data_IF_842340386781
#
_entry.id   IF_842340386781
#
_cell.length_a   1.000
_cell.length_b   1.000
_cell.length_c   1.000
_cell.angle_alpha   90.00
_cell.angle_beta   90.00
_cell.angle_gamma   90.00
#
_symmetry.space_group_name_H-M   'P 1'
#
loop_
_entity.id
_entity.type
_entity.pdbx_description
1 polymer ?
#
# COMPACT_ATOMS: atom_id res chain seq x y z
N UNK A 1 -9.21 -72.15 13.25
CA UNK A 1 -9.25 -70.72 13.74
C UNK A 1 -8.07 -69.69 13.05
N UNK A 2 -8.70 -68.38 12.34
CA UNK A 2 -8.01 -67.67 11.76
C UNK A 2 -8.24 -66.44 12.47
N UNK A 3 -7.13 -66.17 13.00
CA UNK A 3 -7.39 -64.56 13.39
C UNK A 3 -6.96 -63.89 12.30
N UNK A 4 -8.05 -62.36 12.26
CA UNK A 4 -7.88 -61.31 11.46
C UNK A 4 -7.29 -60.16 12.69
N UNK A 5 -5.91 -59.82 12.61
CA UNK A 5 -4.99 -58.67 12.71
C UNK A 5 -5.69 -57.38 11.94
N UNK A 6 -6.63 -56.52 12.37
CA UNK A 6 -7.45 -55.35 11.78
C UNK A 6 -6.12 -54.13 12.56
N UNK A 7 -5.01 -54.13 12.43
CA UNK A 7 -4.28 -52.88 12.28
C UNK A 7 -5.36 -51.56 11.89
N UNK A 8 -5.79 -51.03 13.18
CA UNK A 8 -5.90 -49.96 12.64
C UNK A 8 -4.88 -49.26 12.62
N UNK A 9 -4.75 -47.89 11.59
CA UNK A 9 -3.83 -46.91 11.87
C UNK A 9 -4.58 -45.69 12.35
N UNK A 10 -4.47 -45.32 13.64
CA UNK A 10 -4.83 -43.69 14.20
C UNK A 10 -3.97 -43.03 13.37
N UNK A 11 -4.40 -42.55 12.28
CA UNK A 11 -4.16 -41.39 11.76
C UNK A 11 -4.37 -40.17 12.68
N UNK A 12 -3.45 -39.68 13.28
CA UNK A 12 -3.59 -38.78 14.04
C UNK A 12 -3.89 -37.60 13.11
N UNK A 13 -5.32 -37.14 13.05
CA UNK A 13 -5.44 -36.01 12.24
C UNK A 13 -4.70 -34.89 13.64
N UNK A 14 -3.61 -34.71 13.22
CA UNK A 14 -2.83 -33.16 13.74
C UNK A 14 -4.36 -32.06 13.46
N UNK A 15 -4.70 -31.32 14.08
CA UNK A 15 -5.51 -30.59 14.15
C UNK A 15 -5.11 -28.83 12.95
N UNK A 16 -5.51 -29.10 11.68
CA UNK A 16 -4.85 -27.94 10.85
C UNK A 16 -5.51 -26.62 11.66
N UNK A 17 -5.00 -26.42 12.93
CA UNK A 17 -5.43 -24.85 13.75
C UNK A 17 -3.98 -24.22 13.65
N UNK A 18 -3.30 -24.65 12.70
CA UNK A 18 -2.14 -23.79 11.86
C UNK A 18 -2.94 -23.25 10.73
N UNK A 19 -4.17 -21.91 11.44
CA UNK A 19 -4.48 -20.66 10.71
C UNK A 19 -3.23 -19.93 11.06
N UNK A 20 -2.00 -19.57 10.26
CA UNK A 20 -1.51 -19.12 9.64
C UNK A 20 -1.92 -17.80 10.44
N UNK A 21 -1.29 -17.28 11.33
CA UNK A 21 -1.50 -15.92 11.79
C UNK A 21 -1.46 -14.92 10.36
N UNK A 22 -2.56 -14.20 10.13
CA UNK A 22 -2.78 -13.59 9.33
C UNK A 22 -1.44 -12.36 9.54
N UNK A 23 -0.28 -11.98 8.75
CA UNK A 23 0.32 -11.44 9.16
C UNK A 23 0.06 -10.07 9.61
N UNK A 24 0.32 -9.40 10.60
CA UNK A 24 0.22 -7.96 11.13
C UNK A 24 0.25 -6.71 10.53
N UNK A 25 2.05 -6.99 9.83
CA UNK A 25 2.39 -6.62 9.14
C UNK A 25 1.54 -6.73 7.43
N UNK A 26 1.75 -5.01 7.06
CA UNK A 26 1.21 -4.93 5.37
C UNK A 26 1.69 -5.52 4.72
N UNK A 27 1.21 -5.57 3.35
CA UNK A 27 1.73 -6.46 2.49
C UNK A 27 1.24 -5.68 1.16
N UNK A 28 2.27 -6.23 0.21
CA UNK A 28 2.51 -5.42 -1.14
C UNK A 28 0.83 -6.24 -1.81
N UNK A 29 -0.21 -5.35 -2.14
CA UNK A 29 -0.96 -5.92 -3.15
C UNK A 29 -0.50 -5.27 -4.48
N UNK A 30 -0.04 -4.24 -4.91
CA UNK A 30 0.12 -3.77 -5.56
C UNK A 30 1.21 -2.81 -6.36
N UNK A 31 2.04 -3.07 -7.47
CA UNK A 31 2.85 -1.89 -7.99
C UNK A 31 3.27 -1.54 -9.29
N UNK A 32 3.63 -0.15 -9.28
CA UNK A 32 3.53 0.48 -10.37
C UNK A 32 4.40 1.99 -10.55
N UNK A 33 3.81 3.30 -11.57
CA UNK A 33 4.11 4.25 -11.23
C UNK A 33 2.61 4.93 -10.97
N UNK A 34 2.59 6.22 -10.75
CA UNK A 34 1.37 7.00 -10.67
C UNK A 34 1.76 8.13 -11.70
N UNK A 35 0.41 7.75 -12.39
CA UNK A 35 0.01 8.46 -13.67
C UNK A 35 -1.32 9.29 -13.73
N UNK A 36 -1.31 10.19 -14.71
CA UNK A 36 -2.14 10.88 -14.93
C UNK A 36 -2.71 10.43 -16.44
N UNK A 37 -3.84 10.20 -16.46
CA UNK A 37 -3.76 9.15 -18.20
C UNK A 37 -2.28 9.16 -18.71
N UNK A 38 -1.39 9.47 -19.86
CA UNK A 38 -0.40 8.55 -20.02
C UNK A 38 1.17 9.49 -19.83
N UNK A 39 0.58 10.27 -18.49
CA UNK A 39 1.60 10.85 -18.42
C UNK A 39 2.06 10.55 -16.80
N UNK A 40 3.31 10.06 -16.47
CA UNK A 40 3.89 9.43 -15.17
C UNK A 40 4.04 11.18 -14.17
N UNK A 41 3.95 10.92 -13.47
CA UNK A 41 4.48 11.91 -11.79
C UNK A 41 5.64 11.19 -11.55
N UNK A 42 6.74 12.73 -11.19
CA UNK A 42 7.87 12.58 -11.06
C UNK A 42 8.25 12.58 -9.33
N UNK A 43 9.90 12.59 -9.24
CA UNK A 43 10.30 12.33 -8.26
C UNK A 43 10.82 13.69 -7.92
N UNK A 44 11.29 14.63 -7.72
CA UNK A 44 12.77 16.11 -7.83
C UNK A 44 13.42 15.68 -6.68
N UNK A 45 14.65 16.58 -6.68
CA UNK A 45 15.60 16.23 -5.87
C UNK A 45 15.36 16.38 -4.09
N UNK A 46 14.46 17.13 -4.30
CA UNK A 46 13.70 17.60 -2.52
C UNK A 46 12.98 16.27 -1.92
N UNK A 47 13.04 15.06 -3.38
CA UNK A 47 12.14 14.01 -2.64
C UNK A 47 10.52 14.89 -3.50
N UNK A 48 10.23 15.80 -3.53
CA UNK A 48 8.85 15.89 -3.74
C UNK A 48 8.14 14.98 -4.71
N UNK A 49 6.87 14.61 -4.95
CA UNK A 49 6.36 14.15 -6.27
C UNK A 49 5.92 15.79 -6.67
N UNK A 50 6.17 15.79 -8.43
CA UNK A 50 5.38 16.51 -8.88
C UNK A 50 5.11 16.02 -10.18
N UNK A 51 4.32 16.55 -11.35
CA UNK A 51 3.63 16.48 -12.38
C UNK A 51 3.94 17.62 -13.51
N UNK A 52 3.86 17.14 -14.69
CA UNK A 52 4.85 15.88 -15.13
C UNK A 52 5.94 15.24 -14.87
N UNK A 53 6.41 13.78 -14.65
CA UNK A 53 7.87 13.68 -14.92
C UNK A 53 8.12 14.61 -15.54
N UNK A 54 9.68 14.71 -15.40
CA UNK A 54 10.85 15.15 -16.60
C UNK A 54 11.90 14.48 -16.18
N UNK A 55 13.10 14.96 -17.14
CA UNK A 55 15.20 14.24 -16.76
C UNK A 55 15.01 14.68 -15.47
N UNK A 56 15.03 15.69 -15.06
CA UNK A 56 15.55 16.36 -13.52
C UNK A 56 14.77 15.70 -12.23
N UNK A 57 12.85 15.11 -13.08
CA UNK A 57 12.07 14.21 -11.90
C UNK A 57 11.78 13.08 -12.11
N UNK A 58 12.58 12.29 -12.55
CA UNK A 58 12.00 11.11 -13.15
C UNK A 58 11.06 10.21 -12.59
N UNK A 59 10.28 9.43 -13.13
CA UNK A 59 9.13 8.95 -12.84
C UNK A 59 9.54 7.63 -11.62
N UNK A 60 9.28 7.53 -10.75
CA UNK A 60 9.90 6.41 -9.54
C UNK A 60 8.44 5.42 -9.33
N UNK A 61 9.01 4.08 -8.84
CA UNK A 61 8.08 2.77 -8.92
C UNK A 61 7.94 2.74 -7.59
N UNK A 62 7.01 2.69 -7.37
CA UNK A 62 5.84 2.40 -5.97
C UNK A 62 5.00 0.82 -5.58
N UNK A 63 4.90 0.61 -4.12
CA UNK A 63 4.49 -0.39 -3.48
C UNK A 63 3.10 -0.02 -3.15
N UNK A 64 1.96 -0.19 -3.16
CA UNK A 64 0.89 -0.29 -2.51
C UNK A 64 0.62 -1.18 -1.71
N UNK A 65 0.82 -1.02 -0.07
CA UNK A 65 1.00 -2.08 0.47
C UNK A 65 -0.11 -1.92 1.52
N UNK A 66 -0.67 -2.92 1.31
CA UNK A 66 -2.76 -3.07 2.51
C UNK A 66 -2.09 -3.68 3.68
N UNK A 67 -2.79 -2.67 4.68
CA UNK A 67 -1.87 -2.75 5.80
C UNK A 67 -3.98 -3.12 6.81
N UNK A 68 -3.51 -4.48 6.79
CA UNK A 68 -5.21 -5.49 7.99
C UNK A 68 -5.71 -4.76 9.44
N UNK A 69 -4.50 -3.93 10.07
CA UNK A 69 -4.92 -3.46 11.11
C UNK A 69 -5.33 -2.13 11.17
N UNK A 70 -4.91 -1.15 9.89
CA UNK A 70 -5.29 -0.16 9.71
C UNK A 70 -6.79 0.12 9.87
N UNK A 71 -7.40 0.36 10.98
CA UNK A 71 -8.91 0.34 10.94
C UNK A 71 -9.37 1.30 11.38
N UNK A 72 -8.52 1.92 12.10
CA UNK A 72 -9.03 3.94 11.97
C UNK A 72 -9.91 4.69 10.99
N UNK A 73 -9.95 4.40 9.51
CA UNK A 73 -10.35 4.67 8.93
C UNK A 73 -11.41 3.93 8.42
N UNK A 74 -12.49 2.96 8.80
CA UNK A 74 -13.56 2.59 8.94
C UNK A 74 -12.95 0.66 8.04
N UNK A 75 -14.26 -0.20 8.28
CA UNK A 75 -13.97 -1.27 7.58
C UNK A 75 -13.65 -1.28 6.06
N UNK A 76 -12.68 -2.43 6.02
CA UNK A 76 -12.38 -2.51 4.70
C UNK A 76 -12.98 -3.08 3.71
N UNK A 77 -12.92 -2.73 2.91
CA UNK A 77 -14.25 -3.55 1.76
C UNK A 77 -13.77 -4.12 0.41
N UNK A 78 -14.09 -4.78 -0.27
CA UNK A 78 -13.94 -5.62 -1.66
C UNK A 78 -13.41 -4.19 -2.81
N UNK A 79 -13.67 -3.09 -2.53
CA UNK A 79 -13.58 -1.92 -3.34
C UNK A 79 -12.53 -0.98 -2.65
N UNK A 80 -12.22 -1.18 -1.18
CA UNK A 80 -11.84 0.07 -0.23
C UNK A 80 -10.58 -0.54 0.44
N UNK A 81 -9.34 -0.51 0.31
CA UNK A 81 -8.05 -0.52 1.28
C UNK A 81 -7.62 0.32 1.69
N UNK A 82 -7.05 0.13 3.14
CA UNK A 82 -6.35 1.02 3.69
C UNK A 82 -4.80 0.56 3.58
N UNK A 83 -3.84 1.31 3.39
CA UNK A 83 -2.73 1.15 2.95
C UNK A 83 -0.95 2.01 3.32
N UNK A 84 -0.49 2.00 3.42
CA UNK A 84 0.97 2.48 2.78
C UNK A 84 1.53 2.85 1.56
N UNK A 85 1.89 3.84 0.85
CA UNK A 85 2.72 3.70 -0.38
C UNK A 85 4.39 3.63 -0.15
N UNK A 86 4.82 2.28 -0.20
CA UNK A 86 6.42 2.63 -0.34
C UNK A 86 7.20 2.33 -1.70
N UNK A 87 7.94 3.35 -1.83
CA UNK A 87 8.61 3.92 -2.79
C UNK A 87 10.14 2.53 -2.93
N UNK A 88 10.25 1.93 -4.27
CA UNK A 88 11.22 1.19 -5.07
C UNK A 88 11.75 1.69 -4.43
N UNK A 89 13.42 0.84 -3.94
CA UNK A 89 15.04 1.59 -4.29
C UNK A 89 15.25 1.50 -4.84
N UNK A 90 16.67 2.65 -5.43
CA UNK A 90 16.88 2.86 -6.34
C UNK A 90 17.10 4.04 -6.83
N UNK A 91 17.99 4.53 -7.71
CA UNK A 91 18.27 6.09 -8.02
C UNK A 91 17.96 6.88 -7.10
N UNK A 92 17.24 7.61 -6.89
CA UNK A 92 17.04 8.86 -5.84
C UNK A 92 16.63 8.00 -4.74
N UNK A 93 15.96 7.20 -4.75
CA UNK A 93 15.00 6.55 -3.63
C UNK A 93 16.08 5.65 -2.76
N UNK A 94 15.75 6.19 -1.40
CA UNK A 94 16.55 5.39 -0.82
C UNK A 94 15.89 3.96 -0.44
N UNK A 95 16.42 3.43 0.77
CA UNK A 95 15.74 1.65 0.94
C UNK A 95 14.81 2.41 2.03
N UNK A 96 13.35 1.76 2.48
CA UNK A 96 12.22 1.65 3.04
C UNK A 96 12.00 3.43 3.27
N UNK A 97 11.13 4.26 2.08
CA UNK A 97 10.83 5.25 1.98
C UNK A 97 9.43 4.73 1.60
N UNK A 98 8.61 5.62 2.53
CA UNK A 98 6.95 5.88 2.04
C UNK A 98 6.45 7.45 1.69
N UNK A 99 5.47 7.49 0.42
CA UNK A 99 4.89 8.29 0.69
C UNK A 99 4.20 8.73 2.13
N UNK A 100 4.66 10.47 2.35
CA UNK A 100 4.01 10.65 2.96
C UNK A 100 3.67 12.02 3.16
N UNK A 101 2.32 12.71 2.98
CA UNK A 101 1.65 13.85 3.08
C UNK A 101 1.98 14.95 3.43
N UNK A 102 2.35 15.98 3.56
CA UNK A 102 2.63 17.06 4.07
C UNK A 102 1.95 18.16 3.44
N UNK A 103 1.23 18.88 5.04
CA UNK A 103 0.39 19.85 4.31
C UNK A 103 1.19 21.03 3.92
N UNK A 104 0.22 21.47 3.05
CA UNK A 104 1.36 23.05 2.33
C UNK A 104 0.52 24.12 3.22
N UNK A 105 1.07 25.73 3.55
CA UNK A 105 1.13 26.69 4.18
C UNK A 105 -0.31 27.21 3.92
N UNK A 106 -0.67 26.63 2.43
CA UNK A 106 -1.90 26.94 1.77
C UNK A 106 -3.21 26.13 1.97
N UNK A 107 -4.16 26.24 2.72
CA UNK A 107 -5.36 25.76 3.42
C UNK A 107 -5.93 24.97 2.13
N UNK A 108 -5.66 23.36 2.83
CA UNK A 108 -6.37 22.75 1.46
C UNK A 108 -5.76 21.64 0.46
N UNK A 109 -4.19 21.92 0.64
CA UNK A 109 -3.45 21.99 -0.05
C UNK A 109 -2.34 20.79 0.23
N UNK A 110 -2.37 19.10 -0.33
CA UNK A 110 -1.65 18.43 0.41
C UNK A 110 -0.35 17.90 -0.88
N UNK A 111 0.95 18.45 -0.02
CA UNK A 111 1.90 17.80 -1.18
C UNK A 111 2.44 16.03 -0.79
N UNK A 112 2.97 15.86 -1.72
CA UNK A 112 3.41 13.90 -1.20
C UNK A 112 5.04 14.21 -1.59
N UNK A 113 5.66 13.52 -0.56
CA UNK A 113 6.98 13.53 -0.69
C UNK A 113 7.25 12.33 0.05
N UNK A 114 8.67 12.13 -0.47
CA UNK A 114 9.13 10.43 0.32
C UNK A 114 9.98 11.21 1.45
N UNK A 115 9.18 10.16 2.79
CA UNK A 115 10.26 10.00 3.90
C UNK A 115 10.08 8.83 4.33
N UNK A 116 11.25 8.69 5.38
CA UNK A 116 11.41 7.02 6.37
C UNK A 116 10.33 6.69 6.36
N UNK A 117 9.73 5.42 6.10
CA UNK A 117 8.38 4.58 6.54
C UNK A 117 8.54 4.73 8.14
N UNK A 118 7.68 4.62 8.27
CA UNK A 118 6.89 4.57 10.02
C UNK A 118 6.44 3.09 10.21
N UNK A 119 5.60 2.45 10.90
CA UNK A 119 5.27 1.02 11.58
C UNK A 119 4.67 0.22 10.34
N UNK A 120 5.19 -0.82 9.82
CA UNK A 120 5.17 -1.51 9.03
C UNK A 120 3.86 -2.44 8.73
N UNK A 121 2.79 -1.96 10.37
CA UNK A 121 1.44 -2.84 10.64
C UNK A 121 0.28 -1.62 10.67
N UNK A 122 0.75 -0.60 11.19
CA UNK A 122 -0.22 0.35 11.53
C UNK A 122 0.52 1.51 11.21
N UNK A 123 0.75 2.23 9.97
CA UNK A 123 1.60 3.49 9.41
C UNK A 123 1.24 4.70 10.07
N UNK A 124 1.76 5.86 10.37
CA UNK A 124 0.99 7.18 10.66
C UNK A 124 -0.09 7.59 9.85
N UNK A 125 -0.85 8.47 9.61
CA UNK A 125 -1.82 9.53 9.06
C UNK A 125 -1.21 9.61 8.41
N UNK A 126 0.05 10.71 8.09
CA UNK A 126 0.21 11.22 7.11
C UNK A 126 1.07 10.01 5.95
N UNK A 127 1.09 9.11 6.25
CA UNK A 127 1.65 7.90 5.67
C UNK A 127 0.74 6.80 5.18
N UNK A 128 -0.44 7.08 5.49
CA UNK A 128 -1.56 6.09 5.38
C UNK A 128 -2.16 6.82 3.87
N UNK A 129 -2.44 5.43 3.03
CA UNK A 129 -3.69 5.69 1.64
C UNK A 129 -4.73 4.55 1.71
N UNK A 130 -5.92 5.36 1.39
CA UNK A 130 -7.03 4.45 0.89
C UNK A 130 -5.95 4.31 -0.60
N UNK A 131 -6.30 3.31 -0.90
CA UNK A 131 -7.03 2.36 -2.50
C UNK A 131 -8.35 1.92 -2.57
N UNK A 132 -8.80 2.27 -4.23
CA UNK A 132 -10.13 2.28 -4.57
C UNK A 132 -10.22 1.84 -5.67
N UNK A 133 -10.85 0.90 -6.07
CA UNK A 133 -11.04 0.51 -7.14
C UNK A 133 -12.89 0.14 -7.10
N UNK A 134 -13.34 1.61 -7.88
CA UNK A 134 -14.56 1.38 -8.69
C UNK A 134 -14.68 1.45 -10.49
N UNK A 135 -16.18 1.83 -10.58
CA UNK A 135 -16.26 1.89 -12.00
C UNK A 135 -15.59 2.86 -12.61
N UNK A 136 -14.87 4.10 -12.09
CA UNK A 136 -13.95 4.99 -12.25
C UNK A 136 -12.55 4.61 -12.88
N UNK A 137 -12.03 3.61 -12.23
CA UNK A 137 -10.92 3.10 -12.09
C UNK A 137 -9.86 2.72 -10.95
N UNK A 138 -8.47 3.05 -11.05
CA UNK A 138 -8.06 2.62 -9.63
C UNK A 138 -7.50 3.52 -9.01
N UNK A 139 -7.86 4.05 -8.00
CA UNK A 139 -7.81 5.43 -7.26
C UNK A 139 -6.96 5.59 -6.20
N UNK A 140 -5.75 6.12 -6.02
CA UNK A 140 -5.35 6.57 -4.48
C UNK A 140 -5.80 7.63 -4.30
N UNK A 141 -5.90 7.76 -2.60
CA UNK A 141 -6.61 8.89 -1.98
C UNK A 141 -6.06 9.05 -0.84
N UNK A 142 -5.36 10.30 -0.20
CA UNK A 142 -4.89 10.50 1.12
C UNK A 142 -6.03 10.54 2.46
N UNK A 143 -6.32 9.90 3.27
CA UNK A 143 -6.84 9.53 4.12
C UNK A 143 -6.45 10.47 5.66
N UNK A 144 -7.25 11.87 5.30
CA UNK A 144 -7.95 12.80 6.83
C UNK A 144 -9.00 12.95 6.20
N UNK A 145 -9.86 12.81 7.66
CA UNK A 145 -11.39 13.22 7.78
C UNK A 145 -11.46 15.06 7.48
N UNK A 146 -12.11 14.96 6.26
CA UNK A 146 -12.33 15.94 5.48
C UNK A 146 -11.26 16.02 4.27
N UNK A 147 -12.14 15.43 3.63
CA UNK A 147 -12.10 16.31 1.87
C UNK A 147 -11.17 17.28 1.22
N UNK A 148 -9.82 15.87 1.00
CA UNK A 148 -8.55 16.74 0.10
C UNK A 148 -8.16 15.93 -0.55
N UNK A 149 -8.42 15.82 -1.85
CA UNK A 149 -8.20 15.09 -2.68
C UNK A 149 -6.71 15.34 -3.45
N UNK A 150 -6.05 14.07 -3.56
CA UNK A 150 -5.00 13.78 -4.47
C UNK A 150 -5.15 12.72 -5.39
N UNK A 151 -5.61 12.20 -6.81
CA UNK A 151 -5.85 11.20 -7.56
C UNK A 151 -4.85 10.83 -8.02
N UNK A 152 -4.22 9.76 -7.73
CA UNK A 152 -3.40 9.01 -8.23
C UNK A 152 -3.36 7.78 -8.79
N UNK A 153 -3.52 7.78 -10.05
CA UNK A 153 -4.09 6.27 -10.75
C UNK A 153 -2.96 5.27 -10.60
N UNK A 154 -3.13 3.60 -10.65
CA UNK A 154 -2.09 3.07 -10.56
C UNK A 154 -2.67 1.70 -11.58
N UNK A 155 -1.58 1.78 -12.63
CA UNK A 155 -1.43 0.63 -13.55
C UNK A 155 -1.01 -0.77 -13.30
N UNK A 156 -1.53 -1.48 -13.16
CA UNK A 156 -0.57 -2.96 -12.68
C UNK A 156 0.04 -3.30 -14.55
N UNK A 157 1.29 -3.54 -14.82
CA UNK A 157 1.65 -4.69 -16.29
C UNK A 157 0.70 -5.23 -15.87
#
# INVERSE_FOLDING_TARGET
MFAFAAAFLLAGATPLDGRSAESSKCYTTHTGYFEEGPSPFGLNSGHHVVYPATTDAPKFKVHFQRCTQLTRYGKVTPFIYWGRIVAVEGGRVKANQCLTSTPSSTSGILYAKLADCGNDSNPPTDQSWSFITDDIGRVILFVRTLLTYLQLSTVTN
#
